data_IF_064503973993
#
_entry.id   IF_064503973993
#
_cell.length_a   1.000
_cell.length_b   1.000
_cell.length_c   1.000
_cell.angle_alpha   90.00
_cell.angle_beta   90.00
_cell.angle_gamma   90.00
#
_symmetry.space_group_name_H-M   'P 1'
#
loop_
_entity.id
_entity.type
_entity.pdbx_description
1 polymer ?
#
# COMPACT_ATOMS: atom_id res chain seq x y z
N UNK A 1 -19.96 -21.55 -9.37
CA UNK A 1 -19.42 -19.98 -9.46
C UNK A 1 -18.19 -19.82 -8.59
N UNK A 2 -17.07 -19.33 -9.75
CA UNK A 2 -15.73 -19.01 -8.67
C UNK A 2 -16.13 -17.83 -8.03
N UNK A 3 -15.27 -17.69 -6.95
CA UNK A 3 -14.74 -16.46 -5.72
C UNK A 3 -14.91 -15.36 -6.63
N UNK A 4 -13.76 -15.04 -7.09
CA UNK A 4 -14.11 -14.37 -8.16
C UNK A 4 -15.49 -13.17 -8.53
N UNK A 5 -16.11 -14.36 -9.79
CA UNK A 5 -17.46 -14.60 -10.30
C UNK A 5 -18.28 -14.12 -9.14
N UNK A 6 -18.21 -14.53 -8.20
CA UNK A 6 -19.29 -14.14 -6.82
C UNK A 6 -19.15 -13.04 -6.14
N UNK A 7 -17.67 -12.29 -6.50
CA UNK A 7 -17.03 -11.55 -5.50
C UNK A 7 -17.22 -10.18 -6.47
N UNK A 8 -17.33 -9.93 -8.24
CA UNK A 8 -17.47 -9.58 -8.92
C UNK A 8 -19.13 -8.72 -9.16
N UNK A 9 -20.12 -10.09 -8.43
CA UNK A 9 -21.52 -9.62 -8.71
C UNK A 9 -21.88 -8.94 -7.21
N UNK A 10 -20.79 -8.74 -5.83
CA UNK A 10 -21.02 -8.00 -5.03
C UNK A 10 -20.23 -6.43 -5.38
N UNK A 11 -19.90 -5.90 -6.10
CA UNK A 11 -19.23 -4.99 -6.27
C UNK A 11 -17.80 -4.85 -6.15
N UNK A 12 -17.04 -6.07 -5.86
CA UNK A 12 -16.14 -5.97 -5.64
C UNK A 12 -14.78 -5.93 -6.72
N UNK A 13 -13.62 -5.51 -7.11
CA UNK A 13 -12.72 -5.49 -7.79
C UNK A 13 -11.63 -6.36 -7.63
N UNK A 14 -11.04 -6.69 -8.49
CA UNK A 14 -10.02 -7.83 -7.93
C UNK A 14 -8.99 -7.23 -8.97
N UNK A 15 -7.73 -7.18 -7.98
CA UNK A 15 -6.35 -7.04 -8.22
C UNK A 15 -5.35 -8.05 -8.06
N UNK A 16 -4.70 -8.09 -9.39
CA UNK A 16 -3.77 -9.38 -9.18
C UNK A 16 -2.51 -9.05 -8.51
N UNK A 17 -1.63 -10.28 -7.51
CA UNK A 17 -0.90 -9.86 -6.66
C UNK A 17 0.03 -10.98 -6.88
N UNK A 18 1.05 -10.31 -6.91
CA UNK A 18 2.62 -11.12 -6.71
C UNK A 18 3.01 -11.83 -5.46
N UNK A 19 3.15 -12.80 -5.17
CA UNK A 19 4.26 -13.52 -4.29
C UNK A 19 5.21 -13.66 -4.07
N UNK A 20 6.01 -12.56 -3.30
CA UNK A 20 7.73 -13.02 -3.41
C UNK A 20 7.89 -14.27 -2.59
N UNK A 21 8.93 -14.50 -2.34
CA UNK A 21 9.89 -15.98 -2.39
C UNK A 21 9.45 -15.93 -0.99
N UNK A 22 9.53 -15.40 -0.24
CA UNK A 22 9.03 -15.02 1.24
C UNK A 22 7.53 -14.97 1.67
N UNK A 23 7.10 -15.11 0.68
CA UNK A 23 5.53 -15.13 1.04
C UNK A 23 5.05 -13.62 1.13
N UNK A 24 5.20 -12.98 0.84
CA UNK A 24 5.09 -10.95 0.98
C UNK A 24 3.79 -11.05 -0.46
N UNK A 25 2.97 -10.50 -0.57
CA UNK A 25 1.78 -9.95 -1.59
C UNK A 25 2.41 -8.59 -2.09
N UNK A 26 2.92 -8.02 -3.49
CA UNK A 26 2.94 -7.55 -3.75
C UNK A 26 1.68 -7.36 -4.99
N UNK A 27 1.50 -5.70 -5.56
CA UNK A 27 1.61 -5.00 -6.54
C UNK A 27 2.03 -4.09 -7.42
N UNK A 28 1.43 -3.92 -8.36
CA UNK A 28 1.94 -2.69 -9.26
C UNK A 28 0.57 -1.82 -8.74
N UNK A 29 1.21 -0.03 -8.46
CA UNK A 29 0.07 0.97 -8.59
C UNK A 29 0.71 1.84 -9.61
N UNK A 30 0.10 2.86 -9.47
CA UNK A 30 0.28 4.32 -9.50
C UNK A 30 0.23 5.54 -8.36
N UNK A 31 1.43 6.60 -8.41
CA UNK A 31 0.99 7.26 -7.79
C UNK A 31 0.94 8.89 -8.13
N UNK A 32 -0.30 9.51 -8.50
CA UNK A 32 -0.29 10.86 -9.54
C UNK A 32 0.50 10.53 -10.67
N UNK A 33 -0.10 9.33 -11.24
CA UNK A 33 0.54 8.84 -12.51
C UNK A 33 1.42 7.83 -12.73
N UNK A 34 2.55 8.53 -11.47
CA UNK A 34 3.61 7.28 -11.67
C UNK A 34 3.81 5.94 -11.03
N UNK A 35 4.68 5.13 -11.68
CA UNK A 35 4.35 3.78 -11.29
C UNK A 35 4.99 3.82 -10.15
N UNK A 36 4.69 2.80 -9.03
CA UNK A 36 4.77 2.60 -7.62
C UNK A 36 4.60 1.04 -7.73
N UNK A 37 5.64 0.70 -6.56
CA UNK A 37 5.71 -1.17 -5.76
C UNK A 37 4.90 -0.69 -4.38
N UNK A 38 3.81 -1.58 -4.89
CA UNK A 38 3.17 -1.73 -3.42
C UNK A 38 3.02 -3.19 -2.54
N UNK A 39 3.48 -3.08 -1.33
CA UNK A 39 3.23 -4.39 -0.71
C UNK A 39 2.14 -4.49 0.26
N UNK A 40 1.44 -5.55 0.23
CA UNK A 40 0.10 -5.41 0.98
C UNK A 40 0.77 -6.27 2.46
N UNK A 41 -0.28 -5.18 3.51
CA UNK A 41 0.43 -5.26 4.85
C UNK A 41 -0.51 -5.43 5.81
N UNK A 42 -1.48 -5.82 6.10
CA UNK A 42 -2.68 -6.42 6.80
C UNK A 42 -2.22 -5.72 8.76
N UNK A 43 -1.37 -6.11 8.51
CA UNK A 43 -0.31 -5.23 10.05
C UNK A 43 -0.08 -3.98 9.86
N UNK A 44 -0.37 -3.37 8.87
CA UNK A 44 0.51 -2.13 8.83
C UNK A 44 -1.44 -1.26 9.42
N UNK A 45 -1.35 -0.71 10.31
CA UNK A 45 -2.92 0.13 10.72
C UNK A 45 -2.73 1.14 9.67
N UNK A 46 -2.11 1.75 9.30
CA UNK A 46 -2.41 3.18 8.26
C UNK A 46 -1.43 2.92 6.51
N UNK A 47 -2.22 3.46 5.66
CA UNK A 47 -1.24 3.53 4.23
C UNK A 47 -0.56 4.24 4.11
N UNK A 48 1.00 3.56 4.22
CA UNK A 48 1.87 5.01 3.66
C UNK A 48 2.90 4.90 2.59
N UNK A 49 3.39 5.74 2.18
CA UNK A 49 4.16 5.84 0.90
C UNK A 49 5.52 6.34 1.77
N UNK A 50 6.22 5.74 1.18
CA UNK A 50 8.18 6.11 1.12
C UNK A 50 8.17 7.68 0.96
N UNK A 51 8.66 8.05 2.01
CA UNK A 51 9.12 9.66 1.36
C UNK A 51 10.02 10.01 0.79
N UNK A 52 11.37 9.48 0.37
CA UNK A 52 11.90 9.45 -0.32
C UNK A 52 11.46 9.21 -2.04
N UNK A 53 10.54 8.87 -1.71
CA UNK A 53 10.09 8.57 -3.42
C UNK A 53 8.58 9.09 -3.80
N UNK A 54 7.94 9.69 -2.76
CA UNK A 54 7.05 10.98 -2.73
C UNK A 54 8.32 12.20 -2.84
N UNK A 55 9.19 12.29 -2.46
CA UNK A 55 10.12 13.32 -2.75
C UNK A 55 10.65 13.46 -4.06
N UNK A 56 11.13 12.78 -4.49
CA UNK A 56 11.67 11.80 -6.01
C UNK A 56 10.59 12.08 -7.21
N UNK A 57 9.40 11.98 -6.72
CA UNK A 57 8.18 12.29 -7.95
C UNK A 57 7.86 14.30 -7.62
N UNK A 58 8.89 14.85 -6.92
CA UNK A 58 7.86 16.49 -6.61
C UNK A 58 6.73 16.59 -6.31
N UNK A 59 6.24 15.50 -5.23
CA UNK A 59 4.89 15.58 -4.43
C UNK A 59 4.76 16.40 -3.44
N UNK A 60 3.36 17.20 -3.15
CA UNK A 60 3.58 18.09 -2.12
C UNK A 60 3.55 17.45 -0.96
N UNK A 61 4.20 18.18 0.08
CA UNK A 61 4.48 16.99 1.62
C UNK A 61 3.89 18.18 2.70
N UNK A 62 3.27 18.35 3.33
CA UNK A 62 3.02 18.79 4.75
C UNK A 62 3.03 17.87 6.22
N UNK A 63 4.02 18.13 7.02
CA UNK A 63 4.53 17.68 8.20
C UNK A 63 3.27 18.06 8.83
N UNK A 64 3.08 16.89 9.54
CA UNK A 64 1.96 16.65 10.95
C UNK A 64 2.50 16.80 12.13
N UNK A 65 1.80 17.47 13.20
CA UNK A 65 2.27 17.37 14.67
C UNK A 65 2.19 16.23 15.27
N UNK A 66 2.65 15.05 14.87
CA UNK A 66 2.61 13.64 15.12
C UNK A 66 3.77 13.29 14.95
N UNK A 67 4.53 12.19 15.57
CA UNK A 67 5.17 10.89 14.79
C UNK A 67 4.17 9.56 14.46
N UNK A 68 5.04 8.91 13.77
CA UNK A 68 4.42 7.72 13.59
C UNK A 68 5.44 6.41 14.08
N UNK A 69 5.07 5.41 14.11
CA UNK A 69 6.08 4.21 14.87
C UNK A 69 6.08 3.36 14.09
N UNK A 70 7.91 2.83 13.35
CA UNK A 70 8.03 1.93 13.01
C UNK A 70 8.25 0.08 13.55
N UNK A 71 8.36 -0.35 13.03
CA UNK A 71 9.19 -1.76 13.42
C UNK A 71 10.97 -1.20 14.18
N UNK A 72 10.72 -1.51 15.03
CA UNK A 72 12.65 -1.29 15.99
C UNK A 72 12.43 -0.18 16.87
N UNK A 73 10.99 1.19 17.06
CA UNK A 73 10.52 1.53 18.37
C UNK A 73 10.85 2.91 17.26
N UNK A 74 11.58 3.29 16.61
CA UNK A 74 12.15 4.91 16.51
C UNK A 74 10.75 5.29 15.93
N UNK A 75 10.67 6.41 16.58
CA UNK A 75 9.54 7.54 16.33
C UNK A 75 10.29 8.49 14.89
N UNK A 76 9.18 8.15 13.62
CA UNK A 76 9.65 9.02 12.71
C UNK A 76 8.76 10.04 12.26
N UNK A 77 8.87 11.21 11.42
CA UNK A 77 7.92 12.22 10.97
C UNK A 77 6.87 11.65 9.81
N UNK A 78 5.57 12.23 10.11
CA UNK A 78 4.92 11.61 9.34
C UNK A 78 4.30 12.69 8.43
N UNK A 79 4.11 12.70 7.15
CA UNK A 79 3.77 13.83 6.40
C UNK A 79 2.13 13.68 5.76
N UNK A 80 1.78 14.52 5.47
CA UNK A 80 0.18 14.26 4.81
C UNK A 80 1.07 14.46 3.25
N UNK A 81 0.78 13.71 2.18
CA UNK A 81 0.62 14.14 0.79
C UNK A 81 -0.48 14.67 0.04
N UNK A 82 0.00 15.85 0.07
CA UNK A 82 -1.22 16.99 -0.69
C UNK A 82 -1.81 16.64 -2.27
N UNK A 83 -3.08 16.21 -2.12
CA UNK A 83 -3.12 16.32 -3.85
C UNK A 83 -2.81 15.00 -4.86
N UNK A 84 -1.81 14.36 -3.44
CA UNK A 84 -2.21 12.81 -4.37
C UNK A 84 -2.89 11.92 -4.65
N UNK A 85 -3.12 10.70 -5.71
CA UNK A 85 -3.79 9.95 -6.01
C UNK A 85 -2.93 8.68 -6.13
N UNK A 86 -3.55 7.38 -5.37
CA UNK A 86 -2.99 6.08 -5.35
C UNK A 86 -4.29 5.34 -6.74
N UNK A 87 -3.20 4.79 -7.16
CA UNK A 87 -4.06 3.59 -7.88
C UNK A 87 -3.98 2.58 -8.00
N UNK A 88 -4.61 1.45 -7.71
CA UNK A 88 -4.03 -0.12 -7.69
C UNK A 88 -4.75 -0.65 -9.14
N UNK A 89 -4.11 -0.28 -10.63
CA UNK A 89 -4.72 -0.27 -12.12
C UNK A 89 -5.88 0.58 -11.90
N UNK A 90 -7.11 0.61 -11.91
CA UNK A 90 -8.40 1.23 -12.30
C UNK A 90 -9.01 1.58 -11.11
N UNK A 91 -8.66 0.63 -9.79
CA UNK A 91 -8.92 0.69 -8.41
C UNK A 91 -8.54 1.74 -7.77
N UNK A 92 -8.89 2.83 -7.47
CA UNK A 92 -8.41 3.91 -6.37
C UNK A 92 -9.22 3.70 -4.88
N UNK A 93 -7.60 3.07 -4.15
CA UNK A 93 -8.56 2.80 -2.72
C UNK A 93 -8.91 3.67 -2.22
N UNK A 94 -8.95 3.67 -0.95
CA UNK A 94 -10.20 4.49 -0.18
C UNK A 94 -8.95 4.59 1.37
N UNK A 95 -9.00 5.88 1.28
CA UNK A 95 -7.94 6.02 2.56
C UNK A 95 -8.23 7.66 3.09
N UNK A 96 -8.65 7.80 4.49
CA UNK A 96 -8.51 9.21 4.74
C UNK A 96 -7.45 10.62 4.19
N UNK A 97 -6.45 10.32 4.55
CA UNK A 97 -5.50 10.65 4.30
C UNK A 97 -4.13 9.87 3.51
N UNK A 98 -3.60 10.29 2.80
CA UNK A 98 -2.16 9.37 2.21
C UNK A 98 -1.54 10.57 3.05
N UNK A 99 -0.49 8.92 3.82
CA UNK A 99 0.67 9.65 4.42
C UNK A 99 2.38 8.88 3.67
N UNK A 100 3.20 9.79 3.84
CA UNK A 100 4.07 9.39 3.85
C UNK A 100 5.42 9.27 4.97
N UNK A 101 6.27 8.51 5.12
CA UNK A 101 6.94 8.24 5.85
C UNK A 101 8.28 8.09 5.56
N UNK A 102 9.44 7.81 6.26
CA UNK A 102 10.73 7.45 5.91
C UNK A 102 10.76 5.57 5.75
N UNK A 103 10.85 4.84 5.22
CA UNK A 103 10.86 3.34 4.91
C UNK A 103 11.74 2.66 4.87
N UNK A 104 13.05 3.64 4.87
CA UNK A 104 14.33 3.14 4.76
C UNK A 104 14.49 1.27 5.68
N UNK A 105 14.00 1.53 6.55
CA UNK A 105 14.44 0.21 7.69
C UNK A 105 13.67 -1.05 6.78
N UNK A 106 12.11 -0.30 6.49
CA UNK A 106 11.32 -1.43 5.93
C UNK A 106 12.23 -2.04 4.28
N UNK A 107 12.60 -1.25 3.56
CA UNK A 107 13.13 -1.59 2.26
C UNK A 107 14.96 -2.36 2.30
N UNK A 108 15.32 -2.15 3.72
CA UNK A 108 16.50 -2.54 4.43
C UNK A 108 16.07 -4.23 5.08
N UNK A 109 15.21 -4.16 5.82
CA UNK A 109 15.09 -6.03 6.11
C UNK A 109 14.49 -6.35 4.86
N UNK A 110 13.71 -5.77 3.81
CA UNK A 110 13.15 -7.03 2.46
C UNK A 110 14.77 -6.89 2.17
N UNK A 111 15.27 -6.07 1.93
CA UNK A 111 16.90 -6.13 0.59
C UNK A 111 17.20 -7.48 1.44
N UNK A 112 17.63 -7.74 2.91
CA UNK A 112 18.12 -8.79 3.64
C UNK A 112 17.31 -10.19 3.02
N UNK A 113 15.97 -10.24 3.03
CA UNK A 113 15.73 -11.24 2.75
C UNK A 113 15.57 -11.77 0.75
N UNK A 114 16.28 -10.62 -0.01
CA UNK A 114 16.77 -11.02 -1.72
C UNK A 114 15.25 -10.04 -2.00
N UNK A 115 14.66 -9.25 -1.23
CA UNK A 115 12.97 -8.73 -1.99
C UNK A 115 13.47 -7.29 -2.86
N UNK A 116 12.81 -6.70 -3.72
CA UNK A 116 13.11 -5.65 -3.68
C UNK A 116 12.26 -4.36 -3.01
N UNK A 117 12.51 -3.00 -3.34
CA UNK A 117 12.27 -2.51 -2.50
C UNK A 117 10.49 -1.51 -2.36
N UNK A 118 9.90 -1.35 -2.02
CA UNK A 118 8.79 -0.55 -2.08
C UNK A 118 8.49 0.66 -1.70
N UNK A 119 7.77 0.94 -2.29
CA UNK A 119 7.24 2.39 -2.82
C UNK A 119 6.18 3.05 -1.34
N UNK A 120 5.00 1.76 -1.67
CA UNK A 120 3.54 2.11 -0.75
C UNK A 120 3.72 0.95 0.30
N UNK A 121 3.28 1.07 1.14
CA UNK A 121 2.08 -0.05 2.20
C UNK A 121 1.01 -0.19 2.08
N UNK A 122 0.19 -0.79 1.52
CA UNK A 122 -1.02 -0.61 1.57
C UNK A 122 -1.98 -1.29 3.20
N UNK A 123 -2.81 -0.82 3.64
CA UNK A 123 -2.46 -1.12 5.14
C UNK A 123 -4.29 -0.86 5.55
N UNK A 124 -4.32 -1.64 6.90
CA UNK A 124 -5.64 -1.96 7.46
C UNK A 124 -6.80 -0.82 7.12
N UNK A 125 -6.22 0.82 7.14
CA UNK A 125 -7.17 1.51 6.96
C UNK A 125 -8.24 1.10 5.13
N UNK A 126 -7.53 0.82 4.52
CA UNK A 126 -8.01 0.63 3.15
C UNK A 126 -9.11 -0.57 3.17
N UNK A 127 -8.30 -1.95 3.73
CA UNK A 127 -9.09 -3.39 3.89
C UNK A 127 -10.12 -3.17 4.82
N UNK A 128 -9.72 -2.01 5.76
CA UNK A 128 -11.60 -2.08 6.47
C UNK A 128 -12.40 -1.14 6.03
N UNK A 129 -12.34 0.09 4.91
CA UNK A 129 -12.80 0.50 4.68
C UNK A 129 -13.62 0.02 3.44
N UNK A 130 -12.91 -0.70 2.90
CA UNK A 130 -13.33 -1.66 1.04
C UNK A 130 -13.66 -3.14 1.90
N UNK A 131 -14.02 -3.46 2.97
CA UNK A 131 -14.26 -4.78 3.31
C UNK A 131 -13.30 -6.21 2.20
N UNK A 132 -12.22 -5.84 2.34
CA UNK A 132 -10.96 -6.41 1.81
C UNK A 132 -11.22 -7.65 1.91
N UNK A 133 -11.02 -8.68 0.76
CA UNK A 133 -11.17 -10.34 0.93
C UNK A 133 -9.23 -10.27 -0.12
N UNK A 134 -8.57 -11.55 0.61
CA UNK A 134 -7.19 -11.76 0.26
C UNK A 134 -7.26 -13.01 -0.04
N UNK A 135 -6.97 -13.45 -1.36
CA UNK A 135 -7.50 -14.88 -1.85
C UNK A 135 -6.09 -15.58 -1.99
N UNK A 136 -5.71 -15.92 -1.05
CA UNK A 136 -4.29 -17.00 -1.32
C UNK A 136 -4.58 -18.04 -2.09
N UNK A 137 -5.66 -18.48 -2.79
CA UNK A 137 -5.76 -19.52 -3.71
C UNK A 137 -5.73 -18.96 -4.82
N UNK A 138 -5.81 -17.69 -5.62
CA UNK A 138 -5.90 -16.92 -6.87
C UNK A 138 -4.71 -16.11 -6.50
N UNK A 139 -3.98 -15.48 -5.59
CA UNK A 139 -3.03 -14.65 -5.45
C UNK A 139 -3.82 -13.08 -5.66
N UNK A 140 -4.89 -13.53 -5.18
CA UNK A 140 -5.46 -11.61 -5.39
C UNK A 140 -6.62 -10.62 -3.94
N UNK A 141 -6.05 -9.55 -4.55
CA UNK A 141 -6.91 -8.44 -3.30
C UNK A 141 -8.67 -8.28 -4.18
N UNK A 142 -9.24 -8.08 -3.18
CA UNK A 142 -10.68 -8.03 -3.62
C UNK A 142 -10.81 -6.83 -2.79
N UNK A 143 -11.40 -5.43 -3.30
CA UNK A 143 -11.77 -4.48 -2.93
C UNK A 143 -13.25 -4.25 -3.38
N UNK A 144 -13.91 -3.65 -2.30
CA UNK A 144 -15.18 -3.15 -2.53
C UNK A 144 -15.39 -2.00 -2.97
N UNK A 145 -16.19 -1.93 -4.04
CA UNK A 145 -15.87 -0.44 -4.73
C UNK A 145 -17.43 0.32 -4.89
#
# INVERSE_FOLDING_TARGET
MTLSAFLAQQDFRQIALSRSSVGHFHTAGSLSGHPVAVLIDTGAASTVVSLARARELGLTLKKLDMKGGGAGGAQLDIFHLVGANLCLGEVQPRCRALLAMDLSHVNQSLALKGESPVDVILGADVFEAQAAVIDYGSSSLFLKV
#
